data_IF_478337557145
#
_entry.id   IF_478337557145
#
_cell.length_a   1.000
_cell.length_b   1.000
_cell.length_c   1.000
_cell.angle_alpha   90.00
_cell.angle_beta   90.00
_cell.angle_gamma   90.00
#
_symmetry.space_group_name_H-M   'P 1'
#
loop_
_entity.id
_entity.type
_entity.pdbx_description
1 polymer ?
#
# COMPACT_ATOMS: atom_id res chain seq x y z
N UNK A 1 18.44 -17.13 7.53
CA UNK A 1 18.91 -15.71 7.58
C UNK A 1 20.09 -15.31 7.33
N UNK A 2 19.68 -14.44 6.28
CA UNK A 2 20.95 -14.37 5.18
C UNK A 2 20.70 -12.84 4.84
N UNK A 3 21.24 -11.90 5.60
CA UNK A 3 21.05 -10.49 5.74
C UNK A 3 22.59 -9.74 5.90
N UNK A 4 23.53 -10.46 5.44
CA UNK A 4 25.13 -10.07 6.10
C UNK A 4 26.14 -10.42 4.17
N UNK A 5 25.44 -10.12 3.02
CA UNK A 5 26.48 -9.67 2.68
C UNK A 5 27.35 -8.46 1.89
N UNK A 6 28.18 -8.07 1.87
CA UNK A 6 28.27 -6.60 1.57
C UNK A 6 28.02 -5.89 0.59
N UNK A 7 27.70 -6.31 -0.63
CA UNK A 7 27.49 -6.63 -1.64
C UNK A 7 25.77 -6.37 -1.83
N UNK A 8 24.81 -6.75 -0.59
CA UNK A 8 23.37 -6.65 -1.10
C UNK A 8 22.84 -5.07 -1.09
N UNK A 9 22.21 -4.85 -2.53
CA UNK A 9 21.67 -3.79 -2.66
C UNK A 9 21.13 -3.06 -1.43
N UNK A 10 21.19 -2.27 -0.42
CA UNK A 10 20.55 -1.54 0.17
C UNK A 10 19.26 -1.20 0.29
N UNK A 11 18.52 -2.51 0.54
CA UNK A 11 17.02 -2.45 0.75
C UNK A 11 16.48 -1.31 1.55
N UNK A 12 16.14 -0.08 1.47
CA UNK A 12 15.57 1.26 2.01
C UNK A 12 13.98 0.53 2.20
N UNK A 13 13.60 -0.57 2.84
CA UNK A 13 12.41 -0.84 2.67
C UNK A 13 11.90 0.22 3.97
N UNK A 14 10.70 0.14 3.39
CA UNK A 14 9.85 1.46 4.78
C UNK A 14 9.27 -0.16 5.31
N UNK A 15 9.55 -0.62 6.28
CA UNK A 15 8.95 -1.46 7.87
C UNK A 15 7.92 -0.57 7.87
N UNK A 16 7.15 -1.25 7.28
CA UNK A 16 4.90 -1.18 7.03
C UNK A 16 4.76 -1.75 8.95
N UNK A 17 4.18 -1.27 9.28
CA UNK A 17 3.82 -1.73 10.43
C UNK A 17 2.65 -2.98 10.32
N UNK A 18 2.08 -3.89 11.30
CA UNK A 18 1.27 -4.90 10.70
C UNK A 18 0.00 -5.05 10.48
N UNK A 19 -0.65 -3.73 11.18
CA UNK A 19 -1.83 -3.16 10.69
C UNK A 19 -2.06 -2.61 9.58
N UNK A 20 -1.13 -1.73 8.49
CA UNK A 20 -0.53 -1.04 7.48
C UNK A 20 -0.66 -2.89 6.70
N UNK A 21 0.48 -3.84 6.80
CA UNK A 21 0.35 -5.14 6.26
C UNK A 21 -0.99 -5.32 6.14
N UNK A 22 -1.61 -5.69 6.77
CA UNK A 22 -3.38 -6.18 7.03
C UNK A 22 -4.20 -5.41 5.77
N UNK A 23 -3.69 -3.75 5.75
CA UNK A 23 -4.33 -3.27 4.67
C UNK A 23 -4.07 -3.75 3.37
N UNK A 24 -2.84 -3.50 3.65
CA UNK A 24 -2.62 -4.19 1.99
C UNK A 24 -2.82 -5.30 1.29
N UNK A 25 -2.20 -6.64 2.14
CA UNK A 25 -3.38 -7.86 2.11
C UNK A 25 -4.70 -8.15 1.99
N UNK A 26 -5.65 -6.85 2.52
CA UNK A 26 -7.20 -7.14 2.02
C UNK A 26 -7.27 -6.53 0.53
N UNK A 27 -6.62 -5.51 0.69
CA UNK A 27 -6.46 -4.51 -1.21
C UNK A 27 -6.04 -5.44 -2.14
N UNK A 28 -5.25 -6.26 -1.78
CA UNK A 28 -4.75 -7.23 -2.69
C UNK A 28 -5.40 -8.55 -3.33
N UNK A 29 -6.18 -9.46 -1.95
CA UNK A 29 -7.10 -9.68 -1.78
C UNK A 29 -8.35 -9.34 -2.89
N UNK A 30 -8.99 -7.95 -2.90
CA UNK A 30 -9.91 -7.70 -3.22
C UNK A 30 -9.84 -7.82 -4.81
N UNK A 31 -8.58 -7.03 -4.97
CA UNK A 31 -8.12 -7.45 -6.69
C UNK A 31 -7.78 -8.87 -6.86
N UNK A 32 -7.18 -9.63 -6.52
CA UNK A 32 -7.39 -11.15 -6.97
C UNK A 32 -8.88 -11.29 -7.11
N UNK A 33 -9.47 -11.12 -6.69
CA UNK A 33 -11.03 -11.78 -6.60
C UNK A 33 -12.17 -10.80 -7.69
N UNK A 34 -11.27 -9.53 -8.32
CA UNK A 34 -11.67 -8.79 -9.53
C UNK A 34 -11.10 -8.84 -10.86
N UNK A 35 -9.98 -9.78 -10.87
CA UNK A 35 -8.92 -10.30 -11.82
C UNK A 35 -8.24 -8.94 -12.06
N UNK A 36 -8.05 -8.05 -11.14
CA UNK A 36 -7.32 -6.81 -11.12
C UNK A 36 -5.54 -6.78 -10.54
N UNK A 37 -4.77 -5.86 -11.20
CA UNK A 37 -3.33 -6.03 -10.80
C UNK A 37 -2.90 -6.11 -9.84
N UNK A 38 -2.28 -6.81 -8.91
CA UNK A 38 -2.12 -6.64 -7.64
C UNK A 38 -0.66 -6.44 -6.97
N UNK A 39 -0.04 -5.73 -8.12
CA UNK A 39 1.09 -4.97 -8.36
C UNK A 39 0.92 -3.59 -6.67
N UNK A 40 2.14 -3.69 -5.65
CA UNK A 40 2.44 -2.60 -5.23
C UNK A 40 2.03 -1.65 -5.42
N UNK A 41 2.38 -0.74 -6.58
CA UNK A 41 2.18 0.15 -6.77
C UNK A 41 0.23 0.72 -7.14
N UNK A 42 -0.70 -0.42 -7.64
CA UNK A 42 -2.00 -0.60 -7.70
C UNK A 42 -2.62 -0.57 -6.15
N UNK A 43 -1.74 -1.45 -5.37
CA UNK A 43 -2.17 -1.06 -4.10
C UNK A 43 -2.34 0.01 -3.42
N UNK A 44 -1.09 0.15 -3.44
CA UNK A 44 -0.61 1.79 -2.79
C UNK A 44 -2.04 3.16 -3.34
N UNK A 45 -1.92 3.37 -4.87
CA UNK A 45 -3.05 4.07 -5.75
C UNK A 45 -4.36 3.74 -4.74
N UNK A 46 -4.86 2.77 -4.72
CA UNK A 46 -6.05 2.38 -3.63
C UNK A 46 -6.19 3.27 -2.53
N UNK A 47 -5.27 2.79 -2.05
CA UNK A 47 -4.99 2.84 -0.86
C UNK A 47 -5.31 4.38 -0.45
N UNK A 48 -4.34 5.37 -0.84
CA UNK A 48 -4.25 6.66 -0.96
C UNK A 48 -5.23 7.27 -1.90
N UNK A 49 -5.71 6.48 -2.79
CA UNK A 49 -7.88 6.84 -3.12
C UNK A 49 -8.72 7.36 -2.30
N UNK A 50 -8.57 5.65 -1.50
CA UNK A 50 -9.43 6.03 0.02
C UNK A 50 -8.77 6.42 0.72
N UNK A 51 -7.75 6.92 0.93
CA UNK A 51 -7.35 8.28 2.45
C UNK A 51 -8.36 9.52 1.70
N UNK A 52 -8.04 9.69 0.21
CA UNK A 52 -8.19 10.91 0.00
C UNK A 52 -9.46 11.13 -0.18
N UNK A 53 -10.75 10.29 -0.80
CA UNK A 53 -11.68 10.47 -0.87
C UNK A 53 -12.46 10.77 0.30
N UNK A 54 -11.94 9.89 1.99
CA UNK A 54 -12.09 10.23 2.76
C UNK A 54 -11.96 11.67 3.88
N UNK A 55 -10.55 11.97 3.14
CA UNK A 55 -10.02 13.48 3.71
C UNK A 55 -11.51 14.13 3.00
N UNK A 56 -11.60 14.10 1.67
CA UNK A 56 -12.82 15.18 1.14
C UNK A 56 -13.69 14.59 1.91
N UNK A 57 -14.39 13.55 2.19
CA UNK A 57 -15.93 13.47 2.75
C UNK A 57 -15.57 14.22 4.26
N UNK A 58 -14.91 14.28 4.98
CA UNK A 58 -14.69 15.16 6.39
C UNK A 58 -14.30 16.70 6.01
N UNK A 59 -13.93 17.03 4.75
CA UNK A 59 -14.34 18.74 4.57
C UNK A 59 -12.72 18.99 4.58
N UNK A 60 -11.50 18.08 5.00
CA UNK A 60 -10.19 18.41 5.26
C UNK A 60 -9.37 18.65 3.97
N UNK A 61 -9.64 18.19 3.16
CA UNK A 61 -9.27 18.61 2.12
C UNK A 61 -10.49 19.23 0.71
N UNK A 62 -10.20 19.49 -0.31
CA UNK A 62 -11.36 20.48 -1.04
C UNK A 62 -11.04 19.65 -2.46
N UNK A 63 -12.44 19.09 -3.21
CA UNK A 63 -12.62 18.25 -4.06
C UNK A 63 -12.18 19.10 -5.50
N UNK A 64 -11.15 20.08 -5.97
CA UNK A 64 -10.52 20.17 -7.50
C UNK A 64 -10.83 20.08 -8.56
#
# INVERSE_FOLDING_TARGET
>A
MAYDHPDAPKQFGIRLSEETMKLVSEIQHHRQRTNQSITLASIVEDAIQCHYNRLVNEGAIKND
#
